data_IF_145340393852
#
_entry.id   IF_145340393852
#
_cell.length_a   1.000
_cell.length_b   1.000
_cell.length_c   1.000
_cell.angle_alpha   90.00
_cell.angle_beta   90.00
_cell.angle_gamma   90.00
#
_symmetry.space_group_name_H-M   'P 1'
#
loop_
_entity.id
_entity.type
_entity.pdbx_description
1 polymer ?
#
# COMPACT_ATOMS: atom_id res chain seq x y z
N UNK A 1 -19.12 11.30 4.38
CA UNK A 1 -18.72 10.42 5.37
C UNK A 1 -17.41 10.57 5.87
N UNK A 2 -16.46 10.52 5.33
CA UNK A 2 -15.07 10.39 5.87
C UNK A 2 -14.89 11.51 6.78
N UNK A 3 -14.69 13.20 6.24
CA UNK A 3 -14.88 14.41 6.61
C UNK A 3 -15.82 14.69 8.19
N UNK A 4 -16.75 14.32 8.09
CA UNK A 4 -17.88 14.14 9.17
C UNK A 4 -17.19 13.25 10.29
N UNK A 5 -16.72 12.05 10.10
CA UNK A 5 -16.32 11.08 11.17
C UNK A 5 -14.86 11.94 11.79
N UNK A 6 -14.25 12.61 11.00
CA UNK A 6 -12.90 13.18 11.14
C UNK A 6 -13.08 14.46 12.18
N UNK A 7 -14.21 15.19 11.62
CA UNK A 7 -13.92 16.15 12.37
C UNK A 7 -15.06 15.96 13.96
N UNK A 8 -15.56 15.05 13.60
CA UNK A 8 -16.30 14.67 15.16
C UNK A 8 -14.98 14.26 16.37
N UNK A 9 -14.17 13.63 15.76
CA UNK A 9 -12.96 13.58 16.57
C UNK A 9 -12.20 14.55 16.69
N UNK A 10 -12.06 15.59 15.88
CA UNK A 10 -11.14 17.01 16.03
C UNK A 10 -11.84 17.93 16.58
N UNK A 11 -12.64 17.98 16.51
CA UNK A 11 -14.00 18.98 17.43
C UNK A 11 -13.27 18.45 18.88
N UNK A 12 -13.07 17.59 19.26
CA UNK A 12 -12.98 17.14 20.96
C UNK A 12 -11.59 17.21 21.23
N UNK A 13 -10.66 16.77 19.75
CA UNK A 13 -8.94 16.07 20.48
C UNK A 13 -8.14 17.23 20.56
N UNK A 14 -7.84 17.13 21.52
CA UNK A 14 -6.50 17.94 22.42
C UNK A 14 -6.90 19.16 22.87
N UNK A 15 -8.47 19.13 23.19
CA UNK A 15 -9.14 20.06 23.06
C UNK A 15 -10.05 20.03 25.18
N UNK A 16 -9.46 20.14 26.18
CA UNK A 16 -9.97 19.96 27.47
C UNK A 16 -10.84 20.77 27.85
N UNK A 17 -10.97 22.31 27.59
CA UNK A 17 -12.71 23.21 27.83
C UNK A 17 -13.52 22.60 26.81
N UNK A 18 -13.53 22.07 26.03
CA UNK A 18 -14.51 21.98 24.95
C UNK A 18 -15.09 20.39 25.31
N UNK A 19 -14.08 19.92 25.78
CA UNK A 19 -14.44 18.14 26.54
C UNK A 19 -15.12 18.62 27.82
N UNK A 20 -14.74 19.81 28.80
CA UNK A 20 -15.35 19.69 29.79
C UNK A 20 -16.43 20.21 29.91
N UNK A 21 -17.11 21.13 28.52
CA UNK A 21 -18.50 21.75 28.22
C UNK A 21 -19.09 20.69 27.64
N UNK A 22 -18.92 19.92 26.77
CA UNK A 22 -19.52 18.67 26.39
C UNK A 22 -20.21 17.94 27.69
N UNK A 23 -19.09 17.65 28.33
CA UNK A 23 -19.22 16.61 29.41
C UNK A 23 -20.22 17.23 30.47
N UNK A 24 -20.41 18.40 30.50
CA UNK A 24 -21.29 19.14 31.71
C UNK A 24 -22.90 19.46 31.22
N UNK A 25 -22.73 19.63 29.79
CA UNK A 25 -23.88 20.04 29.32
C UNK A 25 -24.61 18.93 29.10
N UNK A 26 -24.22 17.81 28.28
CA UNK A 26 -24.62 16.64 27.45
C UNK A 26 -24.91 15.30 29.20
N UNK A 27 -24.03 15.53 29.75
CA UNK A 27 -23.67 14.38 30.81
C UNK A 27 -23.34 13.20 30.14
N UNK A 28 -23.14 13.11 28.95
CA UNK A 28 -21.81 12.27 28.48
C UNK A 28 -20.50 12.44 28.44
N UNK A 29 -19.88 11.12 29.02
CA UNK A 29 -18.42 10.77 28.99
C UNK A 29 -17.98 10.04 27.66
N UNK A 30 -18.84 9.87 26.73
CA UNK A 30 -18.48 9.14 25.67
C UNK A 30 -18.27 9.91 24.88
N UNK A 31 -17.24 10.01 24.24
CA UNK A 31 -16.58 10.58 22.88
C UNK A 31 -16.60 9.76 21.34
N UNK A 32 -16.00 10.87 20.27
CA UNK A 32 -16.11 10.25 19.27
C UNK A 32 -14.68 9.78 19.20
N UNK A 33 -14.37 8.53 18.09
CA UNK A 33 -13.33 8.01 17.89
C UNK A 33 -12.55 8.31 16.76
N UNK A 34 -11.26 8.43 16.56
CA UNK A 34 -10.55 9.14 15.47
C UNK A 34 -11.05 7.81 13.89
N UNK A 35 -11.32 8.25 13.14
CA UNK A 35 -11.42 7.21 11.97
C UNK A 35 -9.71 7.24 10.55
N UNK A 36 -9.93 5.93 10.77
CA UNK A 36 -8.92 6.12 9.96
C UNK A 36 -9.17 5.62 8.40
N UNK A 37 -8.46 6.23 7.24
CA UNK A 37 -9.24 6.05 5.90
C UNK A 37 -8.33 4.58 5.37
N UNK A 38 -7.25 4.10 6.09
CA UNK A 38 -7.13 3.44 5.43
C UNK A 38 -6.78 2.02 6.24
N UNK A 39 -7.15 2.17 7.38
CA UNK A 39 -7.74 0.63 8.33
C UNK A 39 -8.87 0.63 8.43
N UNK A 40 -9.61 0.03 7.63
CA UNK A 40 -11.06 -0.58 7.36
C UNK A 40 -11.66 -1.28 8.61
N UNK A 41 -11.20 -1.66 9.54
CA UNK A 41 -11.15 -2.48 10.63
C UNK A 41 -11.85 -1.64 11.35
N UNK A 42 -10.95 -0.36 11.54
CA UNK A 42 -10.79 0.48 12.81
C UNK A 42 -12.15 0.95 13.04
N UNK A 43 -13.19 1.01 11.31
CA UNK A 43 -13.95 1.93 11.36
C UNK A 43 -15.34 1.52 10.99
N UNK A 44 -15.70 0.25 11.81
CA UNK A 44 -17.36 -0.24 12.62
C UNK A 44 -17.21 0.74 13.66
N UNK A 45 -16.02 0.39 14.94
CA UNK A 45 -16.41 1.17 16.15
C UNK A 45 -16.68 2.66 16.01
N UNK A 46 -16.00 3.14 14.90
CA UNK A 46 -15.72 4.99 15.06
C UNK A 46 -17.21 5.12 14.17
N UNK A 47 -17.86 4.50 13.60
CA UNK A 47 -19.17 4.92 13.02
C UNK A 47 -20.60 4.08 14.12
N UNK A 48 -19.86 3.12 14.63
CA UNK A 48 -20.86 2.90 16.14
C UNK A 48 -20.79 3.85 17.05
N UNK A 49 -19.82 4.48 17.82
CA UNK A 49 -19.76 5.55 18.11
C UNK A 49 -20.19 6.91 18.19
N UNK A 50 -19.74 7.43 16.68
CA UNK A 50 -20.55 8.81 15.96
C UNK A 50 -22.20 8.78 15.87
N UNK A 51 -22.86 7.50 15.72
CA UNK A 51 -24.16 7.27 15.99
C UNK A 51 -24.61 7.32 17.60
N UNK A 52 -23.56 7.00 18.29
CA UNK A 52 -24.28 6.71 20.03
C UNK A 52 -24.04 8.44 20.50
N UNK A 53 -23.34 9.32 20.07
CA UNK A 53 -23.01 10.35 20.86
C UNK A 53 -23.69 11.46 19.91
N UNK A 54 -23.94 11.42 18.36
CA UNK A 54 -24.80 12.29 17.55
C UNK A 54 -25.90 12.83 18.67
N UNK A 55 -26.71 12.67 19.50
CA UNK A 55 -27.73 13.06 19.80
C UNK A 55 -27.10 14.23 21.11
N UNK A 56 -25.61 13.49 21.84
CA UNK A 56 -24.88 14.66 22.44
C UNK A 56 -24.19 15.70 21.42
N UNK A 57 -23.73 15.39 20.30
CA UNK A 57 -22.93 16.05 19.40
C UNK A 57 -24.20 17.37 18.98
N UNK A 58 -25.19 17.23 18.26
CA UNK A 58 -25.73 18.26 18.46
C UNK A 58 -26.43 19.22 19.61
N UNK A 59 -26.56 18.30 20.74
CA UNK A 59 -26.95 19.60 21.87
C UNK A 59 -25.64 20.01 22.07
N UNK A 60 -24.88 19.79 22.49
CA UNK A 60 -23.53 20.72 22.25
C UNK A 60 -23.87 22.05 21.22
N UNK A 61 -23.73 21.80 19.96
CA UNK A 61 -24.24 23.16 18.78
C UNK A 61 -24.59 23.51 19.03
N UNK A 62 -25.67 23.31 19.30
CA UNK A 62 -27.09 23.74 20.17
C UNK A 62 -26.60 24.69 21.11
N UNK A 63 -26.18 24.66 21.87
CA UNK A 63 -25.15 25.46 23.15
C UNK A 63 -24.54 26.31 22.30
N UNK A 64 -23.55 25.55 21.75
CA UNK A 64 -22.73 26.41 20.89
C UNK A 64 -23.39 27.91 20.37
N UNK A 65 -24.58 27.75 19.41
CA UNK A 65 -25.16 28.34 18.46
C UNK A 65 -25.71 29.65 19.70
N UNK A 66 -25.86 29.53 20.99
CA UNK A 66 -27.00 30.43 22.13
C UNK A 66 -26.16 30.71 23.00
N UNK A 67 -25.24 30.05 23.43
CA UNK A 67 -24.76 30.53 24.96
C UNK A 67 -22.97 30.47 25.17
N UNK A 68 -22.68 29.73 24.10
CA UNK A 68 -21.03 28.92 24.29
C UNK A 68 -20.15 29.91 23.11
N UNK A 69 -18.68 29.91 23.34
CA UNK A 69 -18.13 30.27 22.37
C UNK A 69 -18.03 29.61 21.16
N UNK A 70 -18.05 30.21 19.95
CA UNK A 70 -17.79 29.55 18.84
C UNK A 70 -16.54 29.32 18.57
N UNK A 71 -15.92 27.85 18.47
CA UNK A 71 -15.52 27.05 18.42
C UNK A 71 -14.23 27.59 17.10
N UNK A 72 -14.64 28.65 15.84
CA UNK A 72 -14.15 28.95 15.01
C UNK A 72 -13.00 27.76 14.18
N UNK A 73 -13.36 26.73 14.10
CA UNK A 73 -12.76 25.62 13.07
C UNK A 73 -13.15 24.91 12.59
N UNK A 74 -12.61 24.49 11.31
CA UNK A 74 -13.46 23.74 9.85
C UNK A 74 -13.73 22.21 10.91
N UNK A 75 -13.90 21.47 11.78
CA UNK A 75 -14.14 20.14 11.81
C UNK A 75 -15.56 20.93 12.75
N UNK A 76 -16.12 22.28 13.78
CA UNK A 76 -17.06 22.56 14.03
C UNK A 76 -18.14 22.80 12.33
N UNK A 77 -17.49 23.68 11.47
CA UNK A 77 -18.37 23.68 10.48
C UNK A 77 -18.70 22.61 9.33
N UNK A 78 -18.24 21.66 9.37
CA UNK A 78 -18.01 20.30 8.94
C UNK A 78 -19.06 19.79 9.51
N UNK A 79 -19.10 20.12 10.76
CA UNK A 79 -20.32 19.53 11.76
C UNK A 79 -21.71 19.75 11.53
N UNK A 80 -21.40 21.50 11.59
CA UNK A 80 -22.78 21.91 11.59
C UNK A 80 -23.70 22.12 9.50
N UNK A 81 -22.41 21.91 9.03
CA UNK A 81 -23.14 21.53 7.72
C UNK A 81 -23.78 20.74 7.55
N UNK A 82 -23.27 19.34 8.38
CA UNK A 82 -23.74 17.79 8.11
C UNK A 82 -25.07 17.76 9.15
N UNK A 83 -25.19 18.66 10.33
CA UNK A 83 -26.54 18.26 10.87
C UNK A 83 -27.49 18.94 10.13
N UNK A 84 -27.08 19.78 9.14
CA UNK A 84 -28.58 20.71 8.11
C UNK A 84 -28.98 19.46 7.51
N UNK A 85 -27.94 18.65 7.08
CA UNK A 85 -28.01 17.60 5.98
C UNK A 85 -29.33 16.52 6.68
N UNK A 86 -30.53 16.13 6.05
CA UNK A 86 -31.73 15.08 6.88
C UNK A 86 -31.28 13.92 6.78
N UNK A 87 -30.20 13.78 5.88
CA UNK A 87 -29.97 12.42 5.41
C UNK A 87 -29.09 11.89 5.93
N UNK A 88 -27.88 12.40 6.93
CA UNK A 88 -26.58 12.27 7.47
C UNK A 88 -26.78 10.88 8.50
N UNK A 89 -27.70 10.64 9.24
CA UNK A 89 -27.72 9.44 9.93
C UNK A 89 -28.03 8.66 9.41
N UNK A 90 -29.01 8.74 7.95
CA UNK A 90 -28.83 7.39 7.11
C UNK A 90 -28.05 7.15 6.26
N UNK A 91 -26.91 8.13 6.30
CA UNK A 91 -25.46 7.90 5.27
C UNK A 91 -24.53 6.68 6.63
N UNK A 92 -24.74 7.51 7.65
CA UNK A 92 -24.09 7.00 8.54
C UNK A 92 -24.13 5.27 9.05
N UNK A 93 -25.61 5.21 8.75
CA UNK A 93 -26.22 3.81 9.40
C UNK A 93 -25.85 2.84 7.53
N UNK A 94 -26.15 3.40 6.53
CA UNK A 94 -25.59 2.93 5.64
C UNK A 94 -24.05 2.21 5.41
N UNK A 95 -23.22 3.22 5.84
CA UNK A 95 -21.62 3.39 6.50
C UNK A 95 -21.32 1.83 7.54
N UNK A 96 -22.16 1.88 8.05
CA UNK A 96 -22.30 0.31 9.35
C UNK A 96 -22.48 -0.45 8.51
N UNK A 97 -23.30 -0.59 8.00
CA UNK A 97 -24.11 -2.07 7.30
C UNK A 97 -23.38 -2.33 6.38
N UNK A 98 -22.41 -1.54 5.70
CA UNK A 98 -21.05 -1.96 4.86
C UNK A 98 -20.05 -2.43 5.50
N UNK A 99 -19.34 -1.82 6.72
CA UNK A 99 -18.31 -1.82 7.56
C UNK A 99 -18.38 -3.18 8.31
N UNK A 100 -19.62 -3.45 8.56
CA UNK A 100 -20.09 -4.78 9.22
C UNK A 100 -20.19 -5.85 8.20
N UNK A 101 -20.34 -5.80 7.52
CA UNK A 101 -20.16 -7.05 5.97
C UNK A 101 -18.60 -7.27 5.99
N UNK A 102 -17.91 -6.46 6.23
CA UNK A 102 -16.24 -6.87 5.79
C UNK A 102 -15.57 -7.11 7.05
N UNK A 103 -16.17 -6.75 8.54
CA UNK A 103 -15.81 -6.71 9.89
C UNK A 103 -14.81 -8.16 9.76
N UNK A 104 -15.94 -9.53 10.18
CA UNK A 104 -15.39 -10.57 9.96
C UNK A 104 -14.25 -11.07 9.39
N UNK A 105 -14.29 -10.95 7.78
CA UNK A 105 -13.19 -11.38 7.43
C UNK A 105 -12.10 -9.85 7.36
N UNK A 106 -12.19 -9.05 7.83
CA UNK A 106 -10.89 -8.53 8.24
C UNK A 106 -10.53 -8.59 9.46
N UNK A 107 -10.73 -8.99 10.74
CA UNK A 107 -10.44 -10.19 11.75
C UNK A 107 -9.95 -10.89 11.71
N UNK A 108 -10.30 -12.34 10.98
CA UNK A 108 -9.96 -13.11 10.45
C UNK A 108 -8.31 -13.06 10.17
N UNK A 109 -8.46 -12.45 8.48
CA UNK A 109 -7.06 -12.28 8.11
C UNK A 109 -6.11 -11.25 8.75
N UNK A 110 -6.33 -10.92 9.89
CA UNK A 110 -5.80 -10.13 10.83
C UNK A 110 -4.95 -11.18 12.09
N UNK A 111 -4.49 -12.30 11.61
CA UNK A 111 -4.02 -13.58 12.40
C UNK A 111 -1.98 -13.44 11.55
N UNK A 112 -1.69 -14.60 12.64
CA UNK A 112 -0.02 -15.07 11.73
C UNK A 112 -0.47 -16.65 12.01
N UNK A 113 -1.89 -16.82 11.95
CA UNK A 113 -2.04 -18.34 11.79
C UNK A 113 -1.97 -18.45 10.71
N UNK A 114 -1.48 -19.61 9.47
CA UNK A 114 -1.42 -20.17 7.93
C UNK A 114 -2.78 -20.27 7.31
N UNK A 115 -3.52 -19.10 7.47
CA UNK A 115 -5.14 -19.22 6.90
C UNK A 115 -5.46 -18.98 5.27
N UNK A 116 -4.37 -18.70 4.69
CA UNK A 116 -3.86 -19.32 3.22
C UNK A 116 -4.80 -19.91 2.35
N UNK A 117 -5.13 -20.79 2.93
CA UNK A 117 -6.07 -22.22 2.42
C UNK A 117 -7.36 -21.71 2.29
N UNK A 118 -7.76 -20.65 3.39
CA UNK A 118 -8.97 -20.34 3.64
C UNK A 118 -9.50 -19.04 2.76
N UNK A 119 -8.56 -18.23 2.24
CA UNK A 119 -8.76 -16.94 1.49
C UNK A 119 -9.93 -17.10 0.50
N UNK A 120 -9.55 -17.86 -0.63
CA UNK A 120 -10.43 -17.73 -1.43
C UNK A 120 -11.29 -18.32 -1.42
N UNK A 121 -12.16 -19.00 -0.47
CA UNK A 121 -13.35 -19.30 -0.03
C UNK A 121 -13.88 -17.87 0.77
N UNK A 122 -13.25 -17.75 1.51
CA UNK A 122 -13.93 -16.18 2.72
C UNK A 122 -13.86 -15.22 1.42
N UNK A 123 -13.21 -14.90 1.22
CA UNK A 123 -12.72 -13.63 -0.17
C UNK A 123 -13.60 -14.09 -0.86
N UNK A 124 -14.45 -14.93 -1.38
CA UNK A 124 -15.67 -15.33 -2.29
C UNK A 124 -17.03 -15.12 -1.72
N UNK A 125 -17.19 -15.32 -0.83
CA UNK A 125 -18.21 -15.26 0.41
C UNK A 125 -18.54 -13.92 0.30
N UNK A 126 -17.03 -13.04 0.80
CA UNK A 126 -17.44 -11.39 1.29
C UNK A 126 -18.04 -10.77 0.03
N UNK A 127 -17.44 -11.30 -1.33
CA UNK A 127 -17.59 -10.46 -2.35
C UNK A 127 -19.11 -10.61 -3.01
N UNK A 128 -19.65 -12.20 -2.73
CA UNK A 128 -20.85 -11.94 -2.87
C UNK A 128 -21.74 -11.82 -2.19
N UNK A 129 -21.74 -11.68 -0.59
CA UNK A 129 -22.25 -10.89 0.46
C UNK A 129 -22.75 -9.60 0.36
N UNK A 130 -21.67 -8.89 -0.17
CA UNK A 130 -21.56 -7.77 -0.95
C UNK A 130 -22.80 -7.68 -2.28
N UNK A 131 -22.21 -8.16 -3.37
CA UNK A 131 -22.93 -8.13 -4.58
C UNK A 131 -24.37 -8.74 -4.40
N UNK A 132 -24.52 -9.43 -3.58
CA UNK A 132 -26.28 -9.55 -3.43
C UNK A 132 -27.29 -8.42 -3.00
N UNK A 133 -26.63 -7.53 -2.42
CA UNK A 133 -26.74 -6.05 -2.10
C UNK A 133 -27.70 -5.19 -3.37
N UNK A 134 -26.69 -5.81 -4.26
CA UNK A 134 -27.30 -4.45 -5.54
C UNK A 134 -26.77 -5.41 -6.80
N UNK A 135 -26.85 -6.58 -7.34
CA UNK A 135 -26.62 -7.28 -8.45
C UNK A 135 -28.38 -8.50 -8.10
N UNK A 136 -28.49 -8.47 -9.14
CA UNK A 136 -29.65 -9.10 -9.64
C UNK A 136 -28.93 -11.21 -9.24
N UNK A 137 -29.92 -11.43 -8.40
CA UNK A 137 -29.84 -13.10 -8.48
C UNK A 137 -29.01 -14.14 -9.33
N UNK A 138 -29.47 -14.11 -10.33
CA UNK A 138 -29.41 -14.82 -11.43
C UNK A 138 -28.01 -14.61 -12.06
N UNK A 139 -27.56 -13.55 -11.80
CA UNK A 139 -26.23 -13.35 -11.86
C UNK A 139 -24.82 -13.45 -11.12
N UNK A 140 -25.35 -13.64 -9.86
CA UNK A 140 -24.63 -14.33 -9.01
C UNK A 140 -24.66 -16.02 -8.84
N UNK A 141 -25.47 -16.77 -9.99
CA UNK A 141 -25.84 -18.27 -9.26
C UNK A 141 -24.44 -19.07 -9.96
N UNK A 142 -24.05 -20.01 -9.08
CA UNK A 142 -22.98 -20.90 -9.89
C UNK A 142 -21.37 -20.18 -10.08
N UNK A 143 -21.11 -18.88 -9.40
CA UNK A 143 -20.28 -17.84 -9.93
C UNK A 143 -19.09 -18.46 -9.34
N UNK A 144 -18.25 -18.95 -9.65
CA UNK A 144 -16.80 -19.35 -9.83
C UNK A 144 -16.31 -17.89 -9.05
N UNK A 145 -14.90 -18.45 -8.05
CA UNK A 145 -14.09 -17.45 -7.44
C UNK A 145 -13.35 -16.10 -9.04
N UNK A 146 -12.65 -16.82 -9.89
CA UNK A 146 -12.02 -15.76 -10.92
C UNK A 146 -13.30 -15.50 -12.17
N UNK A 147 -14.95 -16.09 -11.69
CA UNK A 147 -16.06 -15.26 -12.16
C UNK A 147 -16.33 -13.77 -11.41
N UNK A 148 -16.41 -13.88 -10.37
CA UNK A 148 -16.72 -12.99 -9.16
C UNK A 148 -15.64 -11.93 -9.66
N UNK A 149 -14.16 -11.89 -9.67
CA UNK A 149 -13.32 -10.84 -9.80
C UNK A 149 -13.02 -10.17 -11.30
N UNK A 150 -13.96 -11.03 -12.42
CA UNK A 150 -13.90 -10.39 -13.68
C UNK A 150 -14.92 -10.11 -13.82
N UNK A 151 -16.49 -9.91 -13.25
CA UNK A 151 -17.38 -9.74 -13.05
C UNK A 151 -17.49 -8.33 -13.41
N UNK A 152 -18.22 -7.40 -14.41
CA UNK A 152 -18.38 -5.96 -14.29
C UNK A 152 -19.65 -5.67 -13.38
N UNK A 153 -19.02 -4.91 -12.57
CA UNK A 153 -20.01 -4.56 -11.07
C UNK A 153 -20.63 -3.01 -11.88
N UNK A 154 -19.75 -2.07 -12.66
CA UNK A 154 -20.40 -0.91 -13.16
C UNK A 154 -21.86 -1.32 -14.34
N UNK A 155 -21.86 -2.39 -14.63
CA UNK A 155 -23.43 -2.42 -15.77
C UNK A 155 -24.50 -2.73 -14.79
N UNK A 156 -25.14 -1.28 -15.25
CA UNK A 156 -26.34 -0.84 -15.01
C UNK A 156 -27.67 -2.23 -14.79
N UNK A 157 -27.31 -3.35 -15.97
CA UNK A 157 -28.34 -4.09 -16.70
C UNK A 157 -28.47 -5.27 -15.51
N UNK A 158 -27.09 -5.71 -15.01
CA UNK A 158 -26.75 -6.47 -13.56
C UNK A 158 -27.57 -6.01 -12.27
N UNK A 159 -27.82 -4.69 -12.27
CA UNK A 159 -28.11 -4.40 -10.50
C UNK A 159 -29.82 -4.44 -10.72
N UNK A 160 -30.53 -4.70 -9.79
CA UNK A 160 -31.34 -4.84 -9.09
C UNK A 160 -32.29 -3.32 -9.19
N UNK A 161 -33.78 -3.00 -9.34
CA UNK A 161 -33.80 -1.84 -9.14
C UNK A 161 -33.55 -1.05 -8.44
N UNK A 162 -33.33 0.02 -8.30
CA UNK A 162 -32.82 1.38 -7.13
C UNK A 162 -34.00 0.72 -5.64
N UNK A 163 -34.72 0.72 -5.92
CA UNK A 163 -36.17 0.07 -4.93
C UNK A 163 -35.90 -0.68 -4.01
N UNK A 164 -35.02 -1.88 -4.73
CA UNK A 164 -35.20 -2.95 -3.98
C UNK A 164 -33.41 -3.14 -3.54
N UNK A 165 -32.22 -2.21 -3.44
CA UNK A 165 -31.20 -1.93 -3.43
C UNK A 165 -31.24 -2.54 -1.85
N UNK A 166 -30.40 -2.72 -1.16
CA UNK A 166 -30.35 -3.64 0.32
C UNK A 166 -29.14 -2.60 1.22
N UNK A 167 -29.77 -1.68 1.19
CA UNK A 167 -28.81 -0.41 1.81
C UNK A 167 -28.93 -0.45 3.54
N UNK A 168 -29.06 -1.67 4.65
CA UNK A 168 -29.35 -2.02 5.39
C UNK A 168 -30.25 -1.67 6.62
N UNK A 169 -30.85 -2.16 7.46
CA UNK A 169 -31.90 -1.82 8.27
C UNK A 169 -31.82 -0.39 8.99
N UNK A 170 -30.79 -0.17 9.37
CA UNK A 170 -30.87 0.70 9.79
C UNK A 170 -31.21 2.41 8.69
N UNK A 171 -29.94 2.08 7.90
CA UNK A 171 -30.80 3.32 6.96
C UNK A 171 -32.21 3.32 6.25
N UNK A 172 -32.16 2.21 6.23
CA UNK A 172 -34.01 1.81 5.76
C UNK A 172 -35.14 2.75 7.07
N UNK A 173 -35.07 1.96 8.11
CA UNK A 173 -35.55 3.09 8.95
C UNK A 173 -35.52 4.33 9.35
N UNK A 174 -34.35 4.82 9.07
CA UNK A 174 -34.36 6.43 9.11
C UNK A 174 -34.84 6.94 8.02
N UNK A 175 -34.83 6.60 6.68
CA UNK A 175 -35.82 7.15 5.06
C UNK A 175 -37.21 6.99 5.64
N UNK A 176 -37.91 5.86 6.10
CA UNK A 176 -39.22 5.57 6.19
C UNK A 176 -39.75 6.65 7.16
N UNK A 177 -38.82 6.75 8.22
CA UNK A 177 -39.37 8.01 9.42
C UNK A 177 -39.10 9.34 9.13
N UNK A 178 -38.18 9.41 8.15
CA UNK A 178 -37.50 11.02 7.54
C UNK A 178 -38.94 10.83 6.41
N UNK A 179 -39.75 10.51 5.87
CA UNK A 179 -40.70 10.58 4.85
C UNK A 179 -42.14 10.67 5.44
N UNK A 180 -42.03 10.02 6.51
CA UNK A 180 -43.68 9.78 7.62
C UNK A 180 -43.74 11.48 7.94
N UNK A 181 -42.61 11.67 8.55
CA UNK A 181 -42.54 13.46 8.83
C UNK A 181 -42.55 14.47 7.88
N UNK A 182 -42.64 13.99 6.71
CA UNK A 182 -42.34 14.90 5.28
C UNK A 182 -41.32 15.95 5.16
N UNK A 183 -40.53 15.21 5.58
CA UNK A 183 -38.85 15.95 5.58
C UNK A 183 -37.97 15.86 4.30
N UNK A 184 -38.15 14.66 3.69
CA UNK A 184 -37.91 13.84 2.67
C UNK A 184 -39.13 13.49 1.32
N UNK A 185 -39.09 13.70 0.29
CA UNK A 185 -39.56 12.91 -0.74
C UNK A 185 -39.17 11.64 -1.12
N UNK A 186 -39.94 11.22 -2.23
CA UNK A 186 -39.74 9.67 -3.00
C UNK A 186 -38.64 9.88 -3.80
N UNK A 187 -38.47 10.76 -4.76
CA UNK A 187 -37.27 11.39 -5.37
C UNK A 187 -35.66 11.41 -4.66
N UNK A 188 -35.82 12.42 -3.64
CA UNK A 188 -34.76 12.52 -2.52
C UNK A 188 -34.12 11.00 -2.30
N UNK A 189 -35.39 9.90 -1.77
CA UNK A 189 -34.93 8.58 -1.77
C UNK A 189 -34.34 7.31 -2.77
N UNK A 190 -34.90 7.64 -3.58
CA UNK A 190 -34.22 6.77 -4.86
C UNK A 190 -33.04 7.87 -5.16
N UNK A 191 -33.01 8.93 -5.17
CA UNK A 191 -31.40 9.73 -5.63
C UNK A 191 -30.08 8.53 -4.18
N UNK A 192 -30.67 8.68 -2.92
CA UNK A 192 -30.04 8.28 -1.82
C UNK A 192 -29.49 6.76 -1.74
N UNK A 193 -30.73 5.87 -2.75
CA UNK A 193 -30.43 4.52 -2.56
C UNK A 193 -29.35 4.34 -3.87
N UNK A 194 -29.57 5.32 -5.43
CA UNK A 194 -29.01 5.64 -6.65
C UNK A 194 -27.26 5.29 -6.57
N UNK A 195 -26.68 6.57 -5.24
CA UNK A 195 -25.43 7.05 -4.40
C UNK A 195 -25.06 5.81 -3.85
N UNK A 196 -26.13 4.77 -2.85
CA UNK A 196 -25.52 3.59 -2.26
C UNK A 196 -25.18 2.67 -3.35
N UNK A 197 -25.85 2.52 -4.14
CA UNK A 197 -25.72 1.73 -5.39
C UNK A 197 -24.53 2.13 -5.91
N UNK A 198 -23.93 3.03 -6.31
CA UNK A 198 -22.82 3.40 -7.18
C UNK A 198 -21.47 3.53 -5.81
N UNK A 199 -22.04 3.33 -4.47
CA UNK A 199 -20.82 3.48 -3.39
C UNK A 199 -20.47 1.86 -3.75
N UNK A 200 -21.21 0.98 -3.25
CA UNK A 200 -21.56 -0.16 -3.27
C UNK A 200 -20.10 -0.90 -4.46
N UNK A 201 -20.91 -0.43 -5.40
CA UNK A 201 -19.84 -1.16 -6.66
C UNK A 201 -18.51 -0.54 -6.77
N UNK A 202 -18.28 0.95 -6.08
CA UNK A 202 -17.15 1.30 -6.51
C UNK A 202 -16.12 0.19 -5.40
N UNK A 203 -16.84 -0.09 -4.24
CA UNK A 203 -15.80 -0.61 -2.93
C UNK A 203 -15.86 -1.56 -3.82
N UNK A 204 -16.37 -2.21 -4.32
CA UNK A 204 -16.41 -4.03 -4.95
C UNK A 204 -15.85 -3.89 -6.39
N UNK A 205 -15.63 -2.78 -7.30
CA UNK A 205 -14.43 -2.47 -7.94
C UNK A 205 -12.81 -2.61 -7.65
N UNK A 206 -12.82 -1.74 -6.38
CA UNK A 206 -11.50 -1.76 -5.67
C UNK A 206 -11.02 -2.99 -5.17
N UNK A 207 -11.90 -3.76 -4.47
CA UNK A 207 -11.72 -5.28 -4.05
C UNK A 207 -11.22 -6.16 -5.30
N UNK A 208 -12.25 -5.99 -6.28
CA UNK A 208 -11.63 -6.51 -7.59
C UNK A 208 -10.41 -5.93 -8.04
N UNK A 209 -10.09 -4.87 -8.05
CA UNK A 209 -8.46 -4.67 -8.58
C UNK A 209 -7.66 -5.28 -8.04
N UNK A 210 -7.89 -5.42 -6.79
CA UNK A 210 -6.40 -5.54 -5.81
C UNK A 210 -6.93 -7.31 -5.04
N UNK A 211 -7.91 -7.68 -6.35
CA UNK A 211 -8.02 -9.07 -5.18
C UNK A 211 -6.84 -10.64 -5.57
N UNK A 212 -6.46 -11.21 -4.53
CA UNK A 212 -5.81 -12.24 -4.88
C UNK A 212 -6.47 -13.85 -5.65
N UNK A 213 -7.57 -13.42 -5.39
CA UNK A 213 -8.50 -14.18 -6.35
C UNK A 213 -8.35 -14.74 -7.70
N UNK A 214 -7.54 -13.27 -8.25
CA UNK A 214 -7.02 -13.31 -9.57
C UNK A 214 -5.82 -14.36 -9.84
N UNK A 215 -4.86 -15.04 -8.65
CA UNK A 215 -3.93 -15.56 -8.83
C UNK A 215 -4.20 -17.12 -8.77
N UNK A 216 -4.19 -17.80 -9.64
CA UNK A 216 -4.60 -19.65 -9.53
C UNK A 216 -4.01 -19.72 -8.47
N UNK A 217 -2.40 -19.60 -8.02
CA UNK A 217 -1.96 -20.14 -6.36
C UNK A 217 -3.02 -19.94 -5.58
N UNK A 218 -3.47 -19.20 -5.46
CA UNK A 218 -4.42 -18.44 -4.00
C UNK A 218 -6.18 -19.52 -4.45
N UNK A 219 -6.29 -19.70 -5.37
CA UNK A 219 -7.30 -20.28 -5.92
C UNK A 219 -6.97 -21.79 -5.11
N UNK A 220 -5.76 -22.73 -5.68
CA UNK A 220 -6.14 -23.56 -5.96
C UNK A 220 -5.32 -24.32 -4.68
N UNK A 221 -4.97 -23.03 -3.61
CA UNK A 221 -4.24 -23.45 -2.04
C UNK A 221 -5.50 -24.01 -1.65
N UNK A 222 -6.70 -23.56 -1.55
CA UNK A 222 -7.35 -24.09 -1.24
C UNK A 222 -7.48 -25.54 -1.02
N UNK A 223 -6.75 -26.57 -1.51
CA UNK A 223 -6.71 -28.17 -1.61
C UNK A 223 -5.98 -28.42 -0.08
N UNK A 224 -5.50 -27.53 0.62
CA UNK A 224 -4.71 -27.80 1.83
C UNK A 224 -6.61 -27.56 2.86
N UNK A 225 -7.12 -27.03 2.52
CA UNK A 225 -8.31 -26.85 3.77
C UNK A 225 -9.05 -28.45 3.97
N UNK A 226 -8.37 -29.33 5.30
CA UNK A 226 -8.97 -30.51 5.72
C UNK A 226 -10.46 -30.94 5.37
N UNK A 227 -11.14 -29.65 5.18
CA UNK A 227 -12.50 -30.06 4.92
C UNK A 227 -12.89 -30.27 3.55
N UNK A 228 -12.25 -29.90 2.62
CA UNK A 228 -12.42 -29.80 0.92
C UNK A 228 -11.35 -30.95 0.83
N UNK A 229 -10.64 -31.60 1.69
CA UNK A 229 -9.32 -33.34 1.45
C UNK A 229 -10.49 -34.11 1.32
N UNK A 230 -11.54 -34.03 2.19
CA UNK A 230 -12.28 -34.59 3.29
C UNK A 230 -13.92 -34.87 1.96
N UNK A 231 -13.88 -33.51 1.73
CA UNK A 231 -15.56 -33.49 1.00
C UNK A 231 -15.16 -33.61 -0.92
N UNK A 232 -14.13 -33.74 -1.46
CA UNK A 232 -13.83 -33.61 -3.08
C UNK A 232 -12.52 -33.38 -2.69
N UNK A 233 -11.56 -34.70 -2.55
CA UNK A 233 -10.17 -35.73 -2.60
C UNK A 233 -9.88 -35.32 -4.24
N UNK A 234 -10.36 -35.65 -4.84
CA UNK A 234 -10.33 -35.56 -6.46
C UNK A 234 -9.80 -34.09 -6.93
N UNK A 235 -10.84 -33.25 -6.63
CA UNK A 235 -10.63 -31.49 -6.69
C UNK A 235 -9.32 -31.47 -5.81
N UNK A 236 -9.22 -31.94 -4.98
CA UNK A 236 -7.77 -31.26 -4.27
C UNK A 236 -6.37 -31.80 -4.96
N UNK A 237 -6.58 -33.18 -5.37
CA UNK A 237 -5.25 -34.03 -6.01
C UNK A 237 -5.47 -33.22 -7.34
N UNK A 238 -5.92 -32.55 -8.27
CA UNK A 238 -6.16 -31.82 -8.98
C UNK A 238 -5.59 -30.29 -9.11
N UNK A 239 -6.03 -29.97 -8.11
CA UNK A 239 -5.16 -28.57 -7.72
C UNK A 239 -3.85 -28.61 -6.83
N UNK A 240 -3.56 -29.70 -6.39
CA UNK A 240 -2.39 -30.02 -6.05
C UNK A 240 -1.35 -30.22 -7.18
N UNK A 241 -1.50 -30.80 -8.05
CA UNK A 241 -0.68 -30.95 -9.64
C UNK A 241 -0.82 -29.98 -9.89
N UNK A 242 -1.72 -28.66 -9.95
CA UNK A 242 -1.56 -27.74 -10.64
C UNK A 242 -0.49 -26.77 -9.61
N UNK A 243 -0.02 -26.70 -8.64
CA UNK A 243 0.62 -26.07 -7.97
C UNK A 243 1.56 -26.29 -8.09
N UNK A 244 1.87 -27.67 -7.65
CA UNK A 244 3.55 -28.53 -8.53
C UNK A 244 3.58 -27.73 -9.42
N UNK A 245 3.23 -27.86 -10.46
CA UNK A 245 3.87 -27.64 -11.98
C UNK A 245 3.87 -25.72 -11.89
N UNK A 246 3.23 -25.02 -11.24
CA UNK A 246 3.78 -23.97 -11.14
C UNK A 246 4.78 -23.09 -10.27
N UNK A 247 4.97 -24.00 -9.74
CA UNK A 247 6.44 -23.98 -8.30
C UNK A 247 7.20 -24.65 -9.39
N UNK A 248 7.00 -25.46 -10.11
CA UNK A 248 8.29 -26.02 -11.19
C UNK A 248 8.40 -25.37 -12.21
N UNK A 249 7.57 -24.64 -13.13
CA UNK A 249 7.65 -23.28 -13.89
C UNK A 249 8.27 -22.17 -13.30
N UNK A 250 8.29 -21.74 -12.33
CA UNK A 250 8.36 -20.31 -11.01
C UNK A 250 9.93 -20.90 -10.68
N UNK A 251 10.60 -22.08 -11.32
CA UNK A 251 12.05 -22.56 -10.61
C UNK A 251 11.75 -22.61 -8.85
N UNK A 252 10.79 -22.56 -7.99
CA UNK A 252 10.63 -22.50 -7.09
C UNK A 252 10.56 -23.83 -6.33
N UNK A 253 11.04 -25.12 -7.01
CA UNK A 253 11.03 -26.35 -6.69
C UNK A 253 12.52 -26.77 -6.71
N UNK A 254 13.42 -26.91 -5.74
CA UNK A 254 14.81 -26.84 -5.68
C UNK A 254 15.41 -28.84 -6.65
N UNK A 255 14.30 -29.66 -5.89
CA UNK A 255 14.37 -31.46 -6.97
C UNK A 255 13.94 -30.93 -7.92
N UNK A 256 13.28 -29.90 -8.74
CA UNK A 256 12.95 -29.82 -10.51
C UNK A 256 11.52 -31.08 -10.37
N UNK A 257 11.34 -31.76 -11.86
CA UNK A 257 10.36 -32.33 -12.01
C UNK A 257 10.12 -33.58 -11.09
N UNK A 258 11.55 -34.34 -10.75
CA UNK A 258 11.42 -35.35 -10.06
C UNK A 258 10.46 -35.59 -8.41
N UNK A 259 11.24 -34.25 -7.70
CA UNK A 259 10.24 -33.66 -6.71
C UNK A 259 8.74 -33.21 -6.24
N UNK A 260 8.63 -33.04 -7.68
CA UNK A 260 7.16 -32.83 -8.16
C UNK A 260 6.38 -33.73 -8.36
N UNK A 261 6.90 -34.90 -9.13
CA UNK A 261 5.77 -36.47 -9.26
C UNK A 261 6.04 -36.80 -8.15
N UNK A 262 6.93 -36.74 -6.80
CA UNK A 262 6.71 -37.21 -5.52
C UNK A 262 5.52 -36.45 -4.58
N UNK A 263 5.99 -35.30 -4.92
CA UNK A 263 4.92 -34.79 -3.96
C UNK A 263 3.38 -34.92 -4.79
N UNK A 264 3.25 -34.76 -5.75
CA UNK A 264 1.57 -35.57 -6.16
C UNK A 264 1.40 -36.60 -5.78
N UNK A 265 2.62 -37.70 -5.79
CA UNK A 265 2.29 -38.70 -5.45
C UNK A 265 1.74 -39.15 -3.80
N UNK A 266 2.75 -38.51 -3.19
CA UNK A 266 2.37 -38.42 -1.24
C UNK A 266 1.03 -37.62 -1.33
N UNK A 267 0.81 -36.74 -1.94
CA UNK A 267 -0.52 -35.60 -1.64
C UNK A 267 -1.76 -37.09 -2.23
N UNK A 268 -1.56 -37.86 -3.22
CA UNK A 268 -2.43 -38.69 -3.57
C UNK A 268 -2.70 -39.91 -2.64
N UNK A 269 -2.18 -40.11 -1.92
CA UNK A 269 -1.99 -41.40 -1.31
C UNK A 269 -2.27 -41.18 0.07
N UNK A 270 -2.15 -39.60 0.27
CA UNK A 270 -2.49 -39.24 2.33
C UNK A 270 -4.11 -39.24 1.62
N UNK A 271 -4.45 -38.58 0.76
CA UNK A 271 -5.94 -38.75 0.63
C UNK A 271 -6.85 -39.92 0.06
N UNK A 272 -5.78 -40.67 -0.35
CA UNK A 272 -6.55 -42.33 -0.73
C UNK A 272 -6.81 -43.26 0.77
N UNK A 273 -5.72 -42.98 1.51
CA UNK A 273 -5.87 -43.93 2.46
C UNK A 273 -7.22 -42.97 3.74
N UNK A 274 -7.67 -43.71 4.02
CA UNK A 274 -9.82 -43.25 5.30
C UNK A 274 -8.58 -42.71 6.17
N UNK A 275 -7.86 -41.40 6.25
CA UNK A 275 -7.48 -40.60 6.98
C UNK A 275 -8.47 -40.11 8.02
N UNK A 276 -8.93 -40.92 9.04
CA UNK A 276 -10.18 -40.44 10.30
C UNK A 276 -9.63 -38.91 10.69
N UNK A 277 -7.99 -38.70 11.19
CA UNK A 277 -7.82 -37.65 11.51
C UNK A 277 -8.27 -36.10 10.89
N UNK A 278 -8.23 -36.27 9.70
CA UNK A 278 -9.24 -35.30 8.84
C UNK A 278 -10.15 -34.61 9.40
N UNK A 279 -10.90 -35.39 9.93
CA UNK A 279 -12.55 -35.35 10.16
C UNK A 279 -12.35 -34.36 11.59
N UNK A 280 -11.56 -34.53 12.58
CA UNK A 280 -11.63 -33.74 13.39
C UNK A 280 -10.98 -32.05 13.49
N UNK A 281 -10.23 -31.83 12.59
CA UNK A 281 -9.87 -30.68 12.15
C UNK A 281 -11.30 -29.82 12.40
N UNK A 282 -10.87 -28.57 13.44
CA UNK A 282 -11.61 -27.67 13.81
C UNK A 282 -10.58 -26.33 13.85
N UNK A 283 -10.95 -25.73 12.73
CA UNK A 283 -10.00 -23.99 12.76
C UNK A 283 -9.87 -23.18 13.63
N UNK A 284 -11.06 -23.35 14.75
CA UNK A 284 -11.40 -22.58 16.36
C UNK A 284 -10.22 -23.35 17.20
N UNK A 285 -9.67 -24.19 17.10
CA UNK A 285 -9.62 -25.14 17.83
C UNK A 285 -7.60 -25.52 17.86
N UNK A 286 -7.45 -26.05 16.29
CA UNK A 286 -6.18 -26.26 16.12
C UNK A 286 -5.68 -25.44 14.82
N UNK A 287 -4.56 -24.65 15.22
CA UNK A 287 -3.96 -24.39 13.80
C UNK A 287 -3.46 -25.32 12.67
N UNK A 288 -3.79 -24.83 11.46
CA UNK A 288 -3.74 -25.47 10.41
C UNK A 288 -2.80 -26.06 10.48
N UNK A 289 -0.99 -25.58 10.39
CA UNK A 289 0.18 -25.90 10.11
C UNK A 289 0.87 -26.99 11.30
N UNK A 290 0.21 -26.69 12.41
CA UNK A 290 0.29 -27.68 13.50
C UNK A 290 -0.42 -28.99 13.27
N UNK A 291 -1.71 -29.08 12.69
CA UNK A 291 -2.48 -30.04 12.47
C UNK A 291 -1.96 -31.01 11.37
N UNK A 292 -1.93 -30.22 9.97
CA UNK A 292 -1.16 -30.73 9.05
C UNK A 292 0.10 -31.42 9.05
N UNK A 293 1.09 -30.91 9.94
CA UNK A 293 2.53 -31.17 10.33
C UNK A 293 2.22 -32.49 11.10
N UNK A 294 1.28 -32.70 11.94
CA UNK A 294 0.96 -33.91 12.37
C UNK A 294 0.02 -35.10 11.51
N UNK A 295 -0.14 -34.63 10.64
CA UNK A 295 -0.68 -35.64 9.50
C UNK A 295 0.53 -36.45 8.45
N UNK A 296 1.29 -34.87 8.27
CA UNK A 296 2.00 -35.67 6.77
C UNK A 296 3.35 -35.80 7.65
N UNK A 297 3.96 -34.59 8.37
CA UNK A 297 5.46 -35.04 8.78
C UNK A 297 6.57 -36.53 9.13
N UNK A 298 5.23 -37.08 9.38
CA UNK A 298 6.33 -38.29 9.42
C UNK A 298 6.32 -39.29 8.42
N UNK A 299 5.65 -38.67 7.38
CA UNK A 299 4.77 -39.63 6.52
C UNK A 299 5.31 -39.46 4.86
N UNK A 300 5.18 -37.99 5.14
CA UNK A 300 5.25 -37.44 3.80
C UNK A 300 6.42 -36.20 3.48
N UNK A 301 7.12 -36.47 4.14
CA UNK A 301 8.56 -35.33 3.92
C UNK A 301 8.43 -34.43 2.95
N UNK A 302 8.95 -34.55 1.57
CA UNK A 302 8.63 -33.67 0.31
C UNK A 302 7.43 -33.12 0.63
N UNK A 303 5.91 -33.61 0.26
CA UNK A 303 4.44 -32.83 0.50
C UNK A 303 4.93 -32.11 1.40
N UNK A 304 5.00 -31.92 2.98
CA UNK A 304 5.63 -31.37 3.82
C UNK A 304 6.23 -30.19 3.63
N UNK A 305 7.36 -30.29 3.31
CA UNK A 305 8.19 -29.49 2.53
C UNK A 305 7.87 -28.44 1.43
N UNK A 306 6.99 -28.84 0.98
CA UNK A 306 6.49 -28.15 -0.12
C UNK A 306 4.89 -27.40 0.68
N UNK A 307 4.38 -28.07 1.43
CA UNK A 307 3.03 -27.27 2.18
C UNK A 307 3.60 -26.27 2.90
N UNK A 308 4.52 -26.40 3.42
CA UNK A 308 5.34 -25.23 4.33
C UNK A 308 5.70 -23.80 3.65
N UNK A 309 5.76 -24.12 2.40
CA UNK A 309 6.55 -23.00 0.97
C UNK A 309 4.89 -22.09 0.67
N UNK A 310 4.37 -23.01 0.53
CA UNK A 310 2.45 -22.53 0.89
C UNK A 310 1.77 -21.91 1.72
N UNK A 311 2.09 -22.42 3.07
CA UNK A 311 1.47 -21.87 4.05
C UNK A 311 2.06 -20.75 5.00
N UNK A 312 3.41 -20.25 4.03
CA UNK A 312 4.36 -19.25 4.56
C UNK A 312 3.60 -18.84 3.65
N UNK A 313 2.82 -18.29 2.28
CA UNK A 313 2.84 -17.08 1.48
C UNK A 313 2.09 -16.32 2.61
N UNK A 314 1.97 -14.65 2.21
CA UNK A 314 1.07 -14.16 2.80
C UNK A 314 -0.17 -13.72 2.20
N UNK A 315 -0.87 -13.53 3.30
CA UNK A 315 -2.67 -13.79 3.19
C UNK A 315 -2.91 -12.61 3.90
N UNK A 316 -2.41 -11.66 4.71
CA UNK A 316 -2.89 -10.16 5.52
C UNK A 316 -1.61 -9.46 5.84
N UNK A 317 -2.25 -8.59 6.56
CA UNK A 317 -1.36 -7.31 7.02
C UNK A 317 -0.63 -7.71 8.18
N UNK A 318 -1.31 -8.73 9.34
CA UNK A 318 -0.91 -8.65 10.63
C UNK A 318 0.55 -8.49 10.48
N UNK A 319 1.45 -8.98 10.19
CA UNK A 319 2.42 -9.40 10.25
C UNK A 319 3.59 -8.10 9.97
N UNK A 320 2.93 -7.35 9.14
CA UNK A 320 3.36 -5.97 9.02
C UNK A 320 3.13 -5.12 10.03
N UNK A 321 1.72 -5.01 10.49
CA UNK A 321 1.07 -3.90 11.06
C UNK A 321 2.15 -4.58 12.69
N UNK A 322 2.04 -5.82 12.91
CA UNK A 322 2.69 -6.26 14.33
C UNK A 322 4.25 -5.43 14.24
N UNK A 323 5.21 -5.53 13.13
CA UNK A 323 6.18 -5.43 12.42
C UNK A 323 5.99 -3.66 12.91
N UNK A 324 5.64 -2.92 11.89
CA UNK A 324 5.26 -1.54 12.56
C UNK A 324 4.84 -0.90 14.17
N UNK A 325 4.28 -1.78 14.88
CA UNK A 325 3.99 -1.89 16.12
C UNK A 325 5.37 -1.63 17.55
N UNK A 326 5.67 -3.18 17.17
CA UNK A 326 7.08 -3.42 17.66
C UNK A 326 8.21 -1.90 17.37
N UNK A 327 7.99 -1.83 15.94
CA UNK A 327 8.85 -0.34 15.70
C UNK A 327 9.09 0.58 16.17
N UNK A 328 7.87 1.06 16.48
CA UNK A 328 7.52 2.30 17.87
C UNK A 328 7.72 2.00 19.05
N UNK A 329 8.12 0.60 19.55
CA UNK A 329 8.43 0.44 21.08
C UNK A 329 10.16 0.51 20.71
N UNK A 330 10.67 0.56 19.82
CA UNK A 330 11.91 0.47 19.89
C UNK A 330 12.05 1.85 19.10
N UNK A 331 11.38 2.63 18.38
CA UNK A 331 12.00 3.92 17.33
C UNK A 331 12.57 4.58 18.95
N UNK A 332 14.07 5.52 18.37
CA UNK A 332 14.28 6.55 19.11
C UNK A 332 14.50 7.97 18.19
N UNK A 333 14.58 8.80 18.44
CA UNK A 333 15.21 10.06 17.78
C UNK A 333 16.73 9.53 17.15
N UNK A 334 17.08 10.07 15.93
CA UNK A 334 18.26 9.71 15.23
C UNK A 334 19.20 8.73 15.26
N UNK A 335 17.84 7.41 15.62
CA UNK A 335 18.41 6.40 14.85
C UNK A 335 18.65 5.85 13.45
N UNK A 336 19.82 4.98 13.39
CA UNK A 336 20.17 4.59 11.81
C UNK A 336 19.29 3.68 11.36
N UNK A 337 19.16 3.11 9.99
CA UNK A 337 18.59 1.86 9.86
C UNK A 337 19.20 0.92 10.24
N UNK A 338 20.43 0.31 10.26
CA UNK A 338 21.15 -0.56 11.14
C UNK A 338 20.80 -0.74 12.19
N UNK A 339 20.97 0.44 13.05
CA UNK A 339 20.46 0.07 14.85
C UNK A 339 18.67 0.04 14.68
N UNK A 340 17.93 0.08 13.95
CA UNK A 340 16.60 -0.34 14.05
C UNK A 340 16.51 -1.82 13.80
N UNK A 341 17.07 -2.45 12.45
CA UNK A 341 16.93 -3.67 12.30
C UNK A 341 17.92 -4.32 13.38
N UNK A 342 18.60 -3.96 14.39
CA UNK A 342 19.66 -4.67 15.03
C UNK A 342 18.67 -5.03 16.42
N UNK A 343 17.84 -3.47 16.68
CA UNK A 343 17.05 -3.82 18.00
C UNK A 343 15.69 -4.63 17.40
N UNK A 344 15.16 -4.70 16.02
CA UNK A 344 14.32 -5.58 15.88
C UNK A 344 14.69 -7.36 16.12
N UNK A 345 15.92 -7.56 15.66
CA UNK A 345 16.47 -8.78 15.71
C UNK A 345 16.84 -9.28 17.02
N UNK A 346 16.99 -8.40 17.84
CA UNK A 346 17.09 -8.59 19.66
C UNK A 346 15.29 -8.90 19.96
N UNK A 347 14.05 -7.88 19.71
CA UNK A 347 13.22 -8.66 20.35
C UNK A 347 12.62 -9.27 19.50
N UNK A 348 12.56 -10.21 18.42
CA UNK A 348 12.17 -10.95 17.55
C UNK A 348 13.21 -12.26 18.15
N UNK A 349 14.09 -12.09 18.91
CA UNK A 349 14.63 -13.40 19.13
C UNK A 349 14.21 -13.69 21.05
N UNK A 350 13.98 -12.46 21.59
CA UNK A 350 13.42 -12.85 22.62
C UNK A 350 12.18 -13.16 22.56
N UNK A 351 11.07 -12.98 21.82
CA UNK A 351 10.03 -13.42 21.44
C UNK A 351 10.55 -14.75 21.50
N UNK A 352 11.10 -15.60 20.07
CA UNK A 352 11.26 -16.67 20.06
C UNK A 352 11.94 -17.50 21.16
N UNK A 353 12.69 -17.27 22.49
CA UNK A 353 13.22 -18.20 23.44
C UNK A 353 11.47 -17.67 24.71
N UNK A 354 10.40 -17.20 24.34
CA UNK A 354 9.31 -16.62 24.92
C UNK A 354 9.38 -16.04 26.45
N UNK A 355 10.32 -14.78 26.20
CA UNK A 355 10.32 -13.92 26.65
C UNK A 355 11.96 -13.55 27.43
N UNK A 356 11.98 -12.79 28.03
CA UNK A 356 13.43 -12.07 28.32
C UNK A 356 14.48 -13.20 29.27
N UNK A 357 13.54 -13.55 30.38
CA UNK A 357 13.77 -14.44 31.49
C UNK A 357 14.87 -15.97 30.68
N UNK A 358 13.96 -16.29 29.96
CA UNK A 358 14.18 -17.36 28.77
C UNK A 358 15.55 -17.61 28.11
N UNK A 359 15.99 -16.28 27.70
CA UNK A 359 17.21 -16.26 26.64
C UNK A 359 18.65 -16.69 27.24
N UNK A 360 18.99 -17.77 26.75
CA UNK A 360 19.97 -18.50 27.19
C UNK A 360 20.85 -17.53 27.46
N UNK A 361 21.75 -17.49 28.07
CA UNK A 361 23.29 -16.90 28.30
C UNK A 361 23.90 -17.69 27.86
N UNK A 362 24.34 -18.01 26.32
CA UNK A 362 25.46 -18.91 26.23
C UNK A 362 26.91 -18.51 26.10
N UNK A 363 28.05 -19.38 25.93
CA UNK A 363 29.64 -18.48 25.54
C UNK A 363 29.44 -17.92 24.60
N UNK A 364 29.01 -18.07 23.42
CA UNK A 364 29.13 -17.09 22.45
C UNK A 364 28.34 -15.92 22.23
N UNK A 365 26.95 -15.81 23.30
CA UNK A 365 26.60 -14.44 23.73
C UNK A 365 27.83 -13.90 24.82
N UNK A 366 28.23 -14.71 25.15
CA UNK A 366 29.62 -13.06 26.59
C UNK A 366 30.26 -13.45 25.75
N UNK A 367 31.07 -14.00 24.42
CA UNK A 367 32.28 -13.92 23.68
C UNK A 367 32.22 -12.98 22.88
N UNK A 368 30.57 -12.47 22.58
CA UNK A 368 30.08 -11.31 21.48
C UNK A 368 30.31 -10.28 22.41
N UNK A 369 29.99 -9.70 23.64
CA UNK A 369 29.53 -8.95 24.17
C UNK A 369 30.63 -8.75 24.80
N UNK A 370 31.74 -9.59 24.89
CA UNK A 370 32.73 -9.05 25.62
C UNK A 370 33.82 -8.32 24.12
N UNK A 371 33.41 -8.57 22.80
CA UNK A 371 33.85 -8.19 21.86
C UNK A 371 33.50 -6.82 21.05
N UNK A 372 32.61 -6.50 21.98
CA UNK A 372 31.51 -5.25 21.58
C UNK A 372 32.61 -3.99 21.26
N UNK A 373 33.38 -3.63 22.43
CA UNK A 373 33.97 -2.38 22.35
C UNK A 373 35.00 -2.94 20.90
N UNK A 374 35.76 -3.82 20.68
CA UNK A 374 36.90 -3.82 19.55
C UNK A 374 35.91 -3.85 18.21
N UNK A 375 34.62 -4.04 17.82
CA UNK A 375 33.77 -4.19 16.97
C UNK A 375 33.29 -2.74 16.78
N UNK A 376 32.98 -2.15 17.69
CA UNK A 376 32.67 -0.50 17.62
C UNK A 376 33.62 0.28 17.24
N UNK A 377 34.90 0.29 18.00
CA UNK A 377 36.12 0.89 17.12
C UNK A 377 36.38 0.44 15.96
N UNK A 378 36.17 -0.66 15.19
CA UNK A 378 36.41 -0.85 13.91
C UNK A 378 35.61 -0.39 13.08
N UNK A 379 34.14 -0.40 13.26
CA UNK A 379 33.44 0.21 12.31
C UNK A 379 33.56 1.64 12.90
N UNK A 380 34.17 2.64 13.56
CA UNK A 380 33.87 3.98 13.30
C UNK A 380 35.34 4.24 12.37
N UNK A 381 36.46 3.57 12.71
CA UNK A 381 37.72 3.82 11.54
C UNK A 381 36.93 3.20 10.54
N UNK A 382 36.05 2.28 10.27
CA UNK A 382 35.32 2.09 8.73
C UNK A 382 34.74 3.15 7.94
N UNK A 383 33.94 4.02 9.02
CA UNK A 383 32.92 5.35 8.74
C UNK A 383 34.09 6.45 8.37
N UNK A 384 35.23 6.35 8.91
CA UNK A 384 35.89 7.12 8.90
C UNK A 384 36.80 7.53 7.21
N UNK A 385 37.64 6.16 7.03
CA UNK A 385 37.88 5.22 5.85
C UNK A 385 36.54 5.94 4.59
N UNK A 386 34.99 5.49 4.62
CA UNK A 386 34.19 5.98 3.57
C UNK A 386 34.07 7.02 3.63
N UNK A 387 33.73 7.91 4.78
CA UNK A 387 33.73 9.59 4.60
C UNK A 387 34.54 10.21 3.77
N UNK A 388 35.88 9.70 4.08
CA UNK A 388 37.33 10.26 3.17
C UNK A 388 37.16 10.17 1.36
N UNK A 389 36.63 8.69 1.48
CA UNK A 389 36.18 7.62 -0.02
C UNK A 389 35.24 8.77 -0.53
N UNK A 390 34.19 8.58 -0.10
CA UNK A 390 33.13 9.76 -0.54
C UNK A 390 33.34 11.03 -0.80
N UNK A 391 34.33 11.59 0.08
CA UNK A 391 34.41 12.75 -0.28
C UNK A 391 34.99 13.21 -1.77
N UNK A 392 36.02 11.88 -1.71
CA UNK A 392 37.44 12.30 -3.01
C UNK A 392 36.50 11.81 -4.26
N UNK A 393 35.48 10.51 -3.81
CA UNK A 393 34.51 10.15 -4.74
C UNK A 393 33.39 11.40 -5.31
N UNK A 394 32.92 12.50 -4.45
CA UNK A 394 31.86 13.24 -4.72
C UNK A 394 32.96 14.69 -5.51
N UNK A 395 34.51 14.81 -5.02
CA UNK A 395 35.17 15.97 -5.78
C UNK A 395 35.37 15.53 -7.05
N UNK A 396 35.78 14.06 -7.19
CA UNK A 396 35.91 13.63 -8.84
C UNK A 396 34.70 13.40 -9.60
N UNK A 397 33.61 13.43 -9.33
CA UNK A 397 32.23 13.20 -9.79
C UNK A 397 32.23 14.71 -10.08
N UNK A 398 32.27 15.99 -9.54
CA UNK A 398 32.18 16.93 -10.04
C UNK A 398 32.91 17.69 -10.91
N UNK A 399 34.14 17.18 -10.71
CA UNK A 399 35.25 17.44 -11.52
C UNK A 399 35.29 16.88 -13.01
N UNK A 400 34.89 15.92 -12.99
CA UNK A 400 34.19 15.32 -14.16
C UNK A 400 32.80 15.89 -14.84
N UNK A 401 31.88 16.25 -13.91
CA UNK A 401 30.70 16.63 -14.79
C UNK A 401 31.40 18.89 -15.14
N UNK A 402 32.34 18.92 -14.56
CA UNK A 402 32.57 20.52 -14.88
C UNK A 402 33.31 19.94 -16.73
N UNK A 403 34.05 18.94 -16.05
CA UNK A 403 34.88 18.74 -17.77
C UNK A 403 33.68 18.53 -18.91
N UNK A 404 32.86 18.13 -18.85
CA UNK A 404 32.16 17.25 -19.56
C UNK A 404 31.02 18.61 -19.95
N UNK A 405 30.47 19.68 -18.74
CA UNK A 405 29.90 20.98 -19.78
C UNK A 405 31.16 21.95 -20.11
N UNK A 406 32.78 21.99 -20.30
CA UNK A 406 33.05 22.27 -20.41
C UNK A 406 33.59 21.82 -22.14
N UNK A 407 33.51 20.55 -22.16
CA UNK A 407 33.63 19.96 -23.60
C UNK A 407 32.53 20.43 -24.49
N UNK A 408 31.14 20.30 -23.97
CA UNK A 408 30.02 20.75 -24.41
C UNK A 408 29.94 22.25 -24.94
N UNK A 409 30.36 22.88 -24.18
CA UNK A 409 30.94 24.31 -24.33
C UNK A 409 31.46 24.92 -25.46
N UNK A 410 32.69 24.15 -25.57
CA UNK A 410 33.55 24.11 -26.53
C UNK A 410 33.15 23.70 -27.97
N UNK A 411 31.86 22.40 -28.18
CA UNK A 411 31.71 22.10 -29.46
C UNK A 411 30.81 22.79 -29.82
N UNK A 412 30.00 23.72 -29.28
CA UNK A 412 29.23 24.73 -29.71
C UNK A 412 29.80 25.75 -30.24
N UNK A 413 30.83 26.28 -29.41
CA UNK A 413 31.91 27.73 -29.75
C UNK A 413 32.66 26.73 -31.09
N UNK A 414 32.91 25.90 -31.12
CA UNK A 414 33.53 25.35 -32.87
C UNK A 414 32.55 25.66 -33.76
N UNK A 415 31.70 25.02 -33.59
CA UNK A 415 30.26 25.35 -34.42
C UNK A 415 29.47 26.52 -34.77
N UNK A 416 29.41 27.65 -33.74
CA UNK A 416 29.05 29.09 -33.97
C UNK A 416 30.46 29.57 -34.83
N UNK A 417 31.78 29.11 -34.14
CA UNK A 417 32.85 30.10 -35.09
C UNK A 417 33.19 29.48 -36.29
N UNK A 418 32.44 27.84 -36.77
CA UNK A 418 33.12 27.53 -38.06
C UNK A 418 31.70 28.27 -38.70
N UNK A 419 30.43 28.42 -38.79
CA UNK A 419 29.13 29.40 -39.09
C UNK A 419 29.53 30.73 -39.42
N UNK A 420 30.39 31.28 -37.85
CA UNK A 420 30.41 32.88 -38.31
C UNK A 420 31.71 32.98 -39.48
N UNK A 421 32.36 31.90 -40.01
CA UNK A 421 33.43 32.00 -40.95
C UNK A 421 32.86 31.93 -42.01
N UNK A 422 32.38 30.75 -41.94
CA UNK A 422 31.38 30.68 -43.26
C UNK A 422 30.75 31.97 -43.87
N UNK A 423 29.94 32.14 -43.19
CA UNK A 423 29.27 33.52 -43.63
C UNK A 423 29.57 34.72 -43.55
N UNK A 424 30.73 34.90 -43.14
CA UNK A 424 31.93 36.10 -43.36
C UNK A 424 32.56 36.06 -44.88
N UNK A 425 33.19 34.78 -44.93
CA UNK A 425 33.38 34.22 -46.31
C UNK A 425 32.32 34.14 -47.34
N UNK A 426 31.02 33.93 -47.03
CA UNK A 426 30.33 33.84 -48.42
C UNK A 426 29.92 35.14 -48.58
N UNK A 427 29.83 36.31 -47.92
CA UNK A 427 29.46 37.61 -47.61
C UNK A 427 30.83 38.22 -48.33
N UNK A 428 31.65 38.29 -48.08
CA UNK A 428 32.87 38.36 -48.82
C UNK A 428 32.73 38.32 -49.96
N UNK A 429 32.87 37.02 -50.69
CA UNK A 429 32.82 36.62 -52.07
C UNK A 429 31.25 37.38 -52.50
N UNK A 430 30.46 37.37 -52.18
CA UNK A 430 29.06 37.93 -52.77
C UNK A 430 29.21 39.14 -52.83
N UNK A 431 30.18 40.08 -52.14
CA UNK A 431 30.74 41.40 -52.26
C UNK A 431 31.48 41.60 -53.72
N UNK A 432 32.23 40.74 -53.95
CA UNK A 432 33.18 41.18 -55.28
C UNK A 432 32.56 40.98 -56.65
N UNK A 433 30.80 40.50 -56.55
CA UNK A 433 30.13 40.50 -57.86
C UNK A 433 29.05 42.12 -57.17
N UNK A 434 29.24 42.88 -57.09
CA UNK A 434 28.76 44.29 -56.49
C UNK A 434 29.39 45.23 -56.35
N UNK A 435 28.67 46.46 -56.84
CA UNK A 435 29.19 47.64 -57.24
C UNK A 435 28.62 48.57 -56.33
N UNK A 436 29.29 49.63 -55.66
CA UNK A 436 28.94 51.53 -55.14
C UNK A 436 28.55 50.50 -53.48
N UNK A 437 27.62 51.06 -52.85
CA UNK A 437 26.94 51.49 -51.54
C UNK A 437 26.96 49.65 -51.34
N UNK A 438 26.55 49.32 -51.92
CA UNK A 438 26.24 47.41 -51.73
C UNK A 438 26.74 46.52 -51.30
N UNK A 439 28.17 46.98 -52.15
CA UNK A 439 29.72 46.41 -52.05
C UNK A 439 30.05 46.44 -50.39
N UNK A 440 29.67 48.16 -50.38
CA UNK A 440 30.40 48.36 -48.89
C UNK A 440 29.79 47.81 -47.67
N UNK A 441 28.22 48.01 -47.81
CA UNK A 441 27.27 47.13 -47.02
C UNK A 441 27.89 45.82 -46.50
N UNK A 442 28.13 44.66 -47.84
CA UNK A 442 27.95 43.44 -47.38
C UNK A 442 29.78 43.35 -47.03
N UNK A 443 30.72 43.79 -47.27
CA UNK A 443 31.98 43.80 -46.51
C UNK A 443 31.98 44.62 -45.15
N UNK A 444 31.38 45.73 -45.08
CA UNK A 444 30.91 45.77 -43.82
C UNK A 444 30.09 44.80 -42.70
N UNK A 445 29.29 44.30 -42.91
CA UNK A 445 28.77 43.00 -42.82
C UNK A 445 29.62 41.50 -42.28
N UNK A 446 30.47 41.62 -43.16
CA UNK A 446 31.42 40.39 -43.28
C UNK A 446 32.28 40.49 -42.03
N UNK A 447 32.88 41.77 -42.32
CA UNK A 447 33.97 42.39 -41.14
C UNK A 447 33.75 42.15 -39.74
N UNK A 448 32.03 42.55 -39.59
CA UNK A 448 31.32 42.59 -38.24
C UNK A 448 31.41 40.90 -38.04
N UNK A 449 31.16 40.26 -38.41
CA UNK A 449 30.96 38.34 -38.34
C UNK A 449 32.07 38.06 -38.06
N UNK A 450 33.94 38.77 -39.13
CA UNK A 450 35.39 37.99 -39.16
C UNK A 450 35.43 38.43 -37.16
N UNK A 451 35.23 40.01 -36.59
CA UNK A 451 35.09 40.13 -35.28
C UNK A 451 34.63 39.02 -34.73
N UNK A 452 33.44 39.40 -34.60
CA UNK A 452 32.84 37.64 -33.74
C UNK A 452 33.33 37.06 -33.82
N UNK A 453 33.63 36.00 -35.07
CA UNK A 453 34.44 35.03 -34.78
C UNK A 453 35.81 35.13 -34.18
N UNK A 454 36.40 36.01 -34.69
CA UNK A 454 37.99 36.25 -33.44
C UNK A 454 37.66 36.36 -31.83
N UNK A 455 36.51 37.08 -31.92
CA UNK A 455 36.27 37.04 -30.35
C UNK A 455 35.98 35.59 -30.04
N UNK A 456 34.85 34.65 -30.69
CA UNK A 456 34.87 33.27 -30.15
C UNK A 456 35.63 32.48 -30.08
N UNK A 457 36.41 32.07 -31.18
CA UNK A 457 38.01 31.93 -31.08
C UNK A 457 39.09 32.19 -30.21
N UNK A 458 38.69 33.30 -29.19
CA UNK A 458 39.38 33.47 -27.89
C UNK A 458 38.83 32.92 -26.83
N UNK A 459 37.23 32.83 -26.42
CA UNK A 459 36.81 31.76 -25.92
C UNK A 459 36.77 30.52 -25.99
N UNK A 460 37.53 30.40 -27.22
CA UNK A 460 37.54 28.68 -27.05
C UNK A 460 38.89 28.73 -27.02
N UNK A 461 39.96 29.19 -27.37
CA UNK A 461 41.58 28.98 -26.30
C UNK A 461 41.06 28.94 -24.90
N UNK A 462 40.65 30.01 -24.05
CA UNK A 462 40.33 30.06 -22.66
C UNK A 462 39.94 28.95 -22.19
N UNK A 463 38.63 28.00 -23.13
CA UNK A 463 37.92 26.87 -22.86
C UNK A 463 38.86 25.86 -22.88
N UNK A 464 39.67 25.57 -23.48
CA UNK A 464 40.84 24.71 -24.27
C UNK A 464 41.89 24.79 -22.94
N UNK A 465 42.07 25.85 -22.33
CA UNK A 465 43.44 26.20 -21.62
C UNK A 465 42.66 25.43 -20.05
N UNK A 466 41.00 25.70 -19.18
CA UNK A 466 40.27 25.75 -18.64
C UNK A 466 40.47 23.78 -18.56
N UNK A 467 39.76 23.61 -19.45
CA UNK A 467 40.27 21.76 -19.76
C UNK A 467 40.73 21.28 -19.47
N UNK A 468 42.54 21.77 -20.18
CA UNK A 468 43.66 21.04 -19.89
C UNK A 468 44.09 21.00 -18.07
N UNK A 469 43.61 22.48 -17.48
CA UNK A 469 43.81 23.10 -16.00
C UNK A 469 43.01 21.85 -15.42
N UNK A 470 41.64 21.25 -15.60
CA UNK A 470 40.55 20.72 -14.96
C UNK A 470 41.21 19.40 -15.37
N UNK A 471 41.63 18.77 -16.40
CA UNK A 471 42.50 17.40 -16.95
C UNK A 471 43.30 16.93 -16.10
N UNK A 472 44.59 18.08 -15.43
CA UNK A 472 45.41 17.48 -14.72
C UNK A 472 45.19 17.13 -12.93
N UNK A 473 44.09 18.24 -12.77
CA UNK A 473 43.56 18.23 -11.81
C UNK A 473 42.89 16.85 -11.54
N UNK A 474 41.93 16.47 -12.27
CA UNK A 474 41.80 15.10 -12.50
C UNK A 474 42.64 14.07 -12.27
N UNK A 475 43.33 13.64 -12.90
CA UNK A 475 44.72 12.81 -13.11
C UNK A 475 45.52 13.00 -11.97
N UNK A 476 45.78 13.78 -11.13
CA UNK A 476 45.84 13.98 -9.73
C UNK A 476 45.42 13.27 -8.48
N UNK A 477 44.01 13.25 -8.89
CA UNK A 477 42.27 12.96 -7.84
C UNK A 477 42.47 10.70 -8.04
N UNK A 478 43.10 10.35 -9.41
CA UNK A 478 42.85 8.95 -9.60
C UNK A 478 44.38 8.48 -9.10
#
# INVERSE_FOLDING_TARGET
MEKVLRALHILFHNAPARREDFTALTKCTKFPLPFCGHRWLENLPVVERALEVWPSVTMYMDAVRKKKPNPGTASYDTLEAAEKDPLILARLHFYMAITRTFSPFLTIYQTDVPVIPFLAKDLAELLKSMLRRFVKKEVLKDISPLQLVRLDVSDNQSWVNPKEVNIGLGAESLLKDLQKQKKIGELTVLEFRKDCLKMMSTIIQKVQEKSPLKYPVVRQVACLDPSMMLSDPDWCKSNMTKLVQKFLQAQQLSGGVSAGDVIIQQFSDMLSAENETLVSYRSTETRLDTFLHGVLAERYDELWGFCKKLLLLSHGQATVERGFSINKEVETCNMQEETMVTHRLVCDYVNICGGLLNVPISKELLASAASATSRYRMHLDQQKAKKITDVQAQKRKSLEENIEHLKKKKKILVQVSMSLQRDADQLAEEAEGKAGTLMAQLITKSNTLRKRYKEKTSELQQIETELEAKGKELRSIQ
#
